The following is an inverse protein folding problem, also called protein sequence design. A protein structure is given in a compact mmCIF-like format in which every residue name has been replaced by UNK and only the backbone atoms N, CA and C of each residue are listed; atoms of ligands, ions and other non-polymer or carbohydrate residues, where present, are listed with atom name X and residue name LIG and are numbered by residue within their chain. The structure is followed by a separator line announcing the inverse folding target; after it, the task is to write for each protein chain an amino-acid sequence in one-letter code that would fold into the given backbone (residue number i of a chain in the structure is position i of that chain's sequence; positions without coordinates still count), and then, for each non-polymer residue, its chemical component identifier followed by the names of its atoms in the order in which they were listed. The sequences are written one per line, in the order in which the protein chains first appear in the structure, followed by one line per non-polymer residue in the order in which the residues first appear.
data_IF_172037501510
#
_entry.id   IF_172037501510
#
_cell.length_a   1.000
_cell.length_b   1.000
_cell.length_c   1.000
_cell.angle_alpha   90.00
_cell.angle_beta   90.00
_cell.angle_gamma   90.00
#
_symmetry.space_group_name_H-M   'P 1'
#
loop_
_entity.id
_entity.type
_entity.pdbx_description
1 polymer ?
#
# COMPACT_ATOMS: atom_id res chain seq x y z
N UNK A 1 7.39 5.66 -34.00
CA UNK A 1 8.46 5.93 -34.92
C UNK A 1 9.20 4.80 -34.54
N UNK A 2 9.45 3.45 -36.11
CA UNK A 2 10.15 2.12 -35.80
C UNK A 2 11.21 2.50 -37.10
N UNK A 3 12.46 1.74 -36.86
CA UNK A 3 13.30 1.75 -38.10
C UNK A 3 14.28 0.52 -38.16
N UNK A 4 15.05 0.09 -38.98
CA UNK A 4 15.88 -0.72 -39.00
C UNK A 4 16.86 -0.32 -38.64
N UNK A 5 17.48 0.75 -39.07
CA UNK A 5 19.00 1.47 -39.38
C UNK A 5 18.43 3.28 -38.55
N UNK A 6 19.83 3.71 -38.00
CA UNK A 6 19.73 4.61 -37.16
C UNK A 6 19.26 5.83 -38.41
N UNK A 7 19.65 5.89 -39.72
CA UNK A 7 19.03 6.83 -41.05
C UNK A 7 17.39 6.51 -41.01
N UNK A 8 16.90 5.17 -41.45
CA UNK A 8 15.80 4.95 -41.50
C UNK A 8 14.82 6.13 -40.21
N UNK A 9 15.49 5.52 -38.60
CA UNK A 9 14.48 6.02 -37.64
C UNK A 9 14.55 7.83 -37.82
N UNK A 10 15.71 8.49 -37.86
CA UNK A 10 15.88 9.97 -38.13
C UNK A 10 14.73 10.81 -38.91
N UNK A 11 15.25 9.98 -40.05
CA UNK A 11 14.22 10.60 -41.50
C UNK A 11 12.90 10.35 -41.46
N UNK A 12 12.06 9.50 -40.67
CA UNK A 12 11.03 8.90 -40.48
C UNK A 12 10.53 9.73 -39.39
N UNK A 13 11.15 10.09 -38.16
CA UNK A 13 11.06 10.98 -36.90
C UNK A 13 10.88 12.48 -37.44
N UNK A 14 11.89 13.07 -38.72
CA UNK A 14 11.52 13.85 -39.06
C UNK A 14 10.50 14.68 -39.76
N UNK A 15 10.43 13.44 -40.05
CA UNK A 15 9.05 13.59 -41.36
C UNK A 15 7.67 13.88 -40.47
N UNK A 16 7.67 12.79 -39.01
CA UNK A 16 6.43 12.85 -38.66
C UNK A 16 6.43 14.59 -37.48
N UNK A 17 7.44 14.99 -37.01
CA UNK A 17 7.92 16.05 -36.66
C UNK A 17 7.46 17.28 -37.44
N UNK A 18 8.06 17.16 -38.75
CA UNK A 18 7.79 17.81 -39.81
C UNK A 18 6.26 18.12 -39.95
N UNK A 19 5.80 17.43 -39.91
CA UNK A 19 3.85 17.22 -40.10
C UNK A 19 3.19 17.81 -38.89
N UNK A 20 3.26 17.29 -37.78
CA UNK A 20 2.97 17.80 -36.36
C UNK A 20 3.26 19.21 -36.46
N UNK A 21 4.51 19.97 -36.52
CA UNK A 21 4.91 21.14 -37.00
C UNK A 21 3.78 22.11 -37.60
N UNK A 22 3.54 21.46 -39.01
CA UNK A 22 2.58 22.03 -39.62
C UNK A 22 1.37 22.27 -39.73
N UNK A 23 1.17 21.34 -39.48
CA UNK A 23 -0.46 21.13 -38.42
C UNK A 23 -0.57 22.05 -37.54
N UNK A 24 0.13 22.11 -36.34
CA UNK A 24 -0.17 23.01 -35.09
C UNK A 24 0.07 24.46 -35.65
N UNK A 25 0.84 25.03 -36.53
CA UNK A 25 1.16 26.74 -37.79
C UNK A 25 -0.11 26.77 -38.19
N UNK A 26 -0.93 25.66 -38.82
CA UNK A 26 -1.74 25.74 -39.70
C UNK A 26 -3.52 25.89 -38.47
N UNK A 27 -3.23 25.60 -37.05
CA UNK A 27 -3.92 25.93 -35.77
C UNK A 27 -3.99 26.64 -34.93
N UNK A 28 -2.92 27.78 -35.42
CA UNK A 28 -1.84 28.57 -34.69
C UNK A 28 -0.98 28.40 -33.40
N UNK A 29 -0.80 27.25 -33.59
CA UNK A 29 0.37 26.15 -31.99
C UNK A 29 1.85 25.89 -32.56
N UNK A 30 2.36 26.82 -32.23
CA UNK A 30 3.97 26.03 -32.81
C UNK A 30 4.21 25.49 -31.38
N UNK A 31 5.39 24.40 -32.37
CA UNK A 31 5.93 23.41 -31.88
C UNK A 31 6.82 23.78 -30.77
N UNK A 32 7.42 23.86 -29.32
CA UNK A 32 8.09 24.02 -28.30
C UNK A 32 9.26 23.15 -28.67
N UNK A 33 10.41 23.59 -29.03
CA UNK A 33 11.67 22.71 -29.38
C UNK A 33 12.53 22.43 -27.93
N UNK A 34 11.93 23.30 -26.96
CA UNK A 34 12.57 23.25 -25.25
C UNK A 34 12.23 22.31 -24.94
N UNK A 35 11.14 21.81 -24.85
CA UNK A 35 9.76 20.72 -24.45
C UNK A 35 9.46 19.38 -25.09
N UNK A 36 9.96 19.63 -26.15
CA UNK A 36 10.41 18.39 -27.27
C UNK A 36 11.00 17.64 -27.05
N UNK A 37 11.42 16.08 -26.99
CA UNK A 37 12.60 15.30 -26.39
C UNK A 37 12.04 14.41 -27.26
N UNK A 38 13.57 13.63 -27.58
CA UNK A 38 13.81 12.46 -28.38
C UNK A 38 13.82 11.54 -27.12
N UNK A 39 13.54 10.14 -27.12
CA UNK A 39 13.68 8.66 -26.27
C UNK A 39 13.74 7.45 -27.09
N UNK A 40 14.35 7.06 -27.57
CA UNK A 40 14.38 5.25 -27.60
C UNK A 40 13.70 4.49 -26.79
N UNK A 41 12.72 4.01 -27.76
CA UNK A 41 11.54 3.37 -26.29
C UNK A 41 12.18 1.67 -26.23
N UNK A 42 12.49 1.35 -27.37
CA UNK A 42 13.13 -0.41 -27.22
C UNK A 42 14.04 -0.09 -28.73
N UNK A 43 15.17 -1.23 -28.47
CA UNK A 43 15.70 -1.57 -29.49
C UNK A 43 17.35 -0.97 -29.15
N UNK A 44 18.09 -1.20 -29.38
CA UNK A 44 19.84 -0.88 -29.43
C UNK A 44 20.58 -0.28 -30.73
N UNK A 45 20.86 0.65 -30.28
CA UNK A 45 21.95 1.61 -31.58
C UNK A 45 23.26 1.56 -31.15
N UNK A 46 24.23 2.15 -31.69
CA UNK A 46 25.75 1.38 -31.72
C UNK A 46 25.87 3.22 -30.43
N UNK A 47 26.55 2.66 -29.37
CA UNK A 47 26.49 3.28 -28.30
C UNK A 47 26.93 4.78 -28.31
N UNK A 48 28.02 4.67 -29.44
CA UNK A 48 29.14 6.09 -30.06
C UNK A 48 28.46 7.28 -30.26
N UNK A 49 26.98 6.86 -30.83
CA UNK A 49 25.87 8.34 -31.17
C UNK A 49 23.80 7.44 -30.98
N UNK A 50 23.57 8.56 -30.50
CA UNK A 50 22.70 8.71 -30.16
C UNK A 50 21.76 9.15 -31.39
N UNK A 51 20.10 9.05 -31.91
CA UNK A 51 19.35 9.48 -33.05
C UNK A 51 19.44 10.78 -32.96
N UNK A 52 19.64 11.81 -33.96
CA UNK A 52 19.56 13.02 -33.60
C UNK A 52 18.27 13.59 -34.78
N UNK A 53 17.63 14.20 -34.48
CA UNK A 53 15.91 14.42 -34.83
C UNK A 53 15.96 16.37 -34.66
N UNK A 54 16.39 16.92 -35.81
CA UNK A 54 15.89 18.38 -35.84
C UNK A 54 14.95 18.92 -36.52
N UNK A 55 14.16 20.29 -36.39
CA UNK A 55 13.19 20.89 -37.30
C UNK A 55 13.61 22.50 -36.90
N UNK A 56 13.84 23.16 -38.29
CA UNK A 56 14.25 24.41 -38.29
C UNK A 56 15.65 24.34 -38.23
N UNK A 57 16.27 24.13 -38.02
CA UNK A 57 18.15 24.17 -37.45
C UNK A 57 18.13 23.94 -36.04
N UNK A 58 17.13 23.64 -35.01
CA UNK A 58 17.19 23.30 -34.30
C UNK A 58 17.03 21.46 -33.49
N UNK A 59 18.08 21.05 -33.10
CA UNK A 59 18.00 19.75 -32.86
C UNK A 59 17.10 19.39 -31.12
N UNK A 60 16.35 18.47 -31.46
CA UNK A 60 15.51 17.74 -30.25
C UNK A 60 16.50 17.19 -29.31
N UNK A 61 16.50 17.74 -27.79
CA UNK A 61 17.06 16.83 -26.58
C UNK A 61 16.93 15.10 -26.81
N UNK A 62 18.62 14.78 -26.80
CA UNK A 62 17.77 13.24 -26.51
C UNK A 62 17.95 13.02 -24.97
N UNK A 63 17.12 12.58 -24.64
CA UNK A 63 16.85 12.11 -23.00
C UNK A 63 16.59 10.52 -22.94
N UNK A 64 16.87 10.18 -21.78
CA UNK A 64 16.87 8.71 -21.23
C UNK A 64 15.50 8.29 -20.18
N UNK A 65 15.27 9.67 -19.95
CA UNK A 65 13.85 9.62 -19.20
C UNK A 65 12.90 10.76 -19.33
N UNK A 66 11.69 10.43 -19.75
CA UNK A 66 10.83 12.33 -19.44
C UNK A 66 9.79 11.57 -18.98
N UNK A 67 9.11 13.27 -18.31
CA UNK A 67 7.77 13.48 -17.64
C UNK A 67 7.01 13.80 -18.15
N UNK A 68 5.59 13.14 -18.98
CA UNK A 68 4.75 13.36 -19.27
C UNK A 68 3.84 13.19 -18.78
N UNK A 69 2.71 14.31 -18.38
CA UNK A 69 1.85 14.64 -17.89
C UNK A 69 1.73 14.28 -16.25
N UNK A 70 3.39 14.63 -15.88
CA UNK A 70 3.14 13.62 -14.27
C UNK A 70 3.72 12.41 -13.93
N UNK A 71 3.93 11.61 -14.97
CA UNK A 71 4.29 10.17 -15.22
C UNK A 71 5.41 10.42 -16.19
N UNK A 72 6.66 9.70 -14.95
CA UNK A 72 7.92 9.53 -15.42
C UNK A 72 8.33 8.39 -16.31
N UNK A 73 8.54 8.22 -17.33
CA UNK A 73 9.30 6.55 -17.66
C UNK A 73 10.62 7.05 -17.93
N UNK A 74 11.26 5.82 -18.45
CA UNK A 74 12.61 5.29 -18.69
C UNK A 74 12.49 4.60 -20.50
N UNK A 75 13.64 4.27 -20.96
CA UNK A 75 13.64 3.37 -22.25
C UNK A 75 12.93 1.91 -21.90
N UNK A 76 12.35 1.06 -22.85
CA UNK A 76 11.71 0.20 -22.46
C UNK A 76 10.30 0.11 -21.74
N UNK A 77 9.79 1.21 -21.55
CA UNK A 77 8.43 2.02 -20.60
C UNK A 77 8.80 1.37 -19.12
N UNK A 78 10.20 1.60 -18.82
CA UNK A 78 10.17 1.58 -16.90
C UNK A 78 9.72 2.57 -16.26
N UNK A 79 9.17 2.17 -15.22
CA UNK A 79 8.41 3.12 -14.52
C UNK A 79 9.29 3.31 -12.68
N UNK A 80 10.65 2.82 -13.04
CA UNK A 80 11.35 2.57 -11.96
C UNK A 80 11.56 4.39 -11.23
N UNK A 81 11.77 4.98 -11.82
CA UNK A 81 11.74 6.63 -11.37
C UNK A 81 10.87 6.89 -11.33
N UNK A 82 9.74 6.70 -11.61
CA UNK A 82 7.88 6.89 -11.28
C UNK A 82 8.04 6.61 -9.93
N UNK A 83 8.07 5.26 -9.90
CA UNK A 83 7.76 4.98 -8.40
C UNK A 83 9.02 5.83 -7.55
N UNK A 84 10.08 5.72 -7.71
CA UNK A 84 11.25 6.56 -6.60
C UNK A 84 10.55 8.19 -6.37
N UNK A 85 9.77 8.88 -7.18
CA UNK A 85 9.22 10.14 -7.59
C UNK A 85 8.12 9.62 -6.54
N UNK A 86 7.24 8.53 -6.81
CA UNK A 86 6.05 8.64 -6.15
C UNK A 86 6.63 8.76 -4.72
N UNK A 87 6.87 7.64 -4.23
CA UNK A 87 7.77 7.39 -2.88
C UNK A 87 8.22 8.64 -2.05
N UNK A 88 8.68 9.90 -2.67
CA UNK A 88 8.99 11.14 -2.10
C UNK A 88 7.73 12.09 -2.03
N UNK A 89 7.11 12.04 -3.05
CA UNK A 89 5.99 12.87 -3.04
C UNK A 89 5.28 12.12 -1.47
N UNK A 90 4.59 10.97 -1.61
CA UNK A 90 3.91 10.56 -0.35
C UNK A 90 5.12 10.68 1.03
N UNK A 91 6.28 10.03 0.81
CA UNK A 91 6.89 10.85 2.10
C UNK A 91 6.62 12.60 2.54
N UNK A 92 6.69 13.80 1.72
CA UNK A 92 6.30 15.24 1.84
C UNK A 92 5.09 15.27 2.30
N UNK A 93 4.14 14.27 2.00
CA UNK A 93 2.57 14.28 2.61
C UNK A 93 2.36 14.02 3.59
N UNK A 94 3.47 12.81 3.83
CA UNK A 94 2.88 11.93 5.19
C UNK A 94 3.84 12.70 5.69
N UNK A 95 4.88 13.58 6.26
CA UNK A 95 5.72 14.80 6.50
C UNK A 95 4.68 15.86 7.39
N UNK A 96 4.53 16.26 6.80
CA UNK A 96 3.11 17.41 6.58
C UNK A 96 2.14 17.20 7.79
N UNK A 97 1.33 15.66 7.18
CA UNK A 97 0.29 15.31 7.81
C UNK A 97 0.51 14.83 9.27
N UNK A 98 1.59 14.24 9.41
CA UNK A 98 2.18 13.04 10.55
C UNK A 98 1.49 13.64 11.73
N UNK A 99 2.08 14.90 12.02
CA UNK A 99 1.89 15.44 13.52
C UNK A 99 0.31 15.23 14.27
N UNK A 100 -0.50 15.58 12.54
CA UNK A 100 -1.77 15.16 13.21
C UNK A 100 -2.72 13.28 13.02
N UNK A 101 -1.61 13.05 12.07
CA UNK A 101 -2.40 11.16 11.88
C UNK A 101 -1.66 10.48 13.35
N UNK A 102 -1.27 11.00 14.30
CA UNK A 102 -0.31 9.38 14.76
C UNK A 102 -1.01 10.09 16.51
N UNK A 103 -1.54 10.97 16.79
CA UNK A 103 -1.89 11.29 18.43
C UNK A 103 -3.36 10.41 18.52
N UNK A 104 -2.88 10.06 19.89
CA UNK A 104 -3.99 9.48 20.59
C UNK A 104 -5.72 10.22 20.17
N UNK A 105 -5.39 11.21 20.54
CA UNK A 105 -6.11 12.50 20.72
C UNK A 105 -6.80 13.21 18.84
N UNK A 106 -5.97 12.51 18.29
CA UNK A 106 -5.82 13.10 16.92
C UNK A 106 -7.11 13.01 16.33
N UNK A 107 -6.70 12.80 14.80
CA UNK A 107 -8.13 12.75 14.01
C UNK A 107 -9.06 10.73 13.84
N UNK A 108 -10.25 10.84 14.21
CA UNK A 108 -10.72 10.21 13.74
C UNK A 108 -10.24 8.73 12.54
N UNK A 109 -11.09 7.77 12.75
CA UNK A 109 -10.18 6.46 12.21
C UNK A 109 -11.27 6.86 10.96
N UNK A 110 -12.39 7.29 10.59
CA UNK A 110 -12.89 7.52 9.39
C UNK A 110 -11.99 8.68 9.09
N UNK A 111 -11.68 9.74 9.57
CA UNK A 111 -11.01 11.11 8.85
C UNK A 111 -9.70 10.34 8.21
N UNK A 112 -9.08 9.58 9.00
CA UNK A 112 -7.80 8.71 8.45
C UNK A 112 -7.84 8.30 7.33
N UNK A 113 -8.57 6.89 7.23
CA UNK A 113 -9.03 6.54 5.98
C UNK A 113 -9.90 7.74 4.67
N UNK A 114 -10.57 8.51 5.20
CA UNK A 114 -10.53 9.72 3.68
C UNK A 114 -9.53 10.32 3.24
N UNK A 115 -8.44 10.54 4.67
CA UNK A 115 -7.41 10.88 4.18
C UNK A 115 -6.48 10.12 2.81
N UNK A 116 -6.01 9.16 3.24
CA UNK A 116 -5.83 7.60 2.54
C UNK A 116 -6.72 7.56 1.45
N UNK A 117 -8.01 7.11 1.37
CA UNK A 117 -8.59 6.91 0.14
C UNK A 117 -8.64 8.33 -1.21
N UNK A 118 -8.66 9.62 -0.25
CA UNK A 118 -9.11 10.57 -1.00
C UNK A 118 -8.45 11.36 -1.60
N UNK A 119 -6.93 11.60 -0.61
CA UNK A 119 -5.53 12.45 -1.15
C UNK A 119 -4.94 11.09 -1.19
N UNK A 120 -4.30 9.87 -0.91
CA UNK A 120 -2.84 9.16 -0.90
C UNK A 120 -3.26 7.99 -1.99
N UNK A 121 -4.15 7.69 -2.18
CA UNK A 121 -4.97 6.51 -3.43
C UNK A 121 -5.09 7.76 -4.44
N UNK A 122 -5.47 8.90 -4.85
CA UNK A 122 -5.73 9.68 -5.39
C UNK A 122 -4.29 10.19 -6.18
N UNK A 123 -3.31 10.59 -5.25
CA UNK A 123 -2.07 10.76 -6.06
C UNK A 123 -1.64 9.59 -6.61
N UNK A 124 -1.21 8.80 -5.89
CA UNK A 124 -0.20 7.32 -5.90
C UNK A 124 -0.91 6.53 -7.13
N UNK A 125 -2.68 6.36 -7.44
CA UNK A 125 -2.58 5.43 -9.05
C UNK A 125 -2.78 6.59 -9.41
N UNK A 126 -2.53 7.73 -9.88
CA UNK A 126 -2.94 8.65 -10.95
C UNK A 126 -1.87 8.14 -12.25
N UNK A 127 -2.80 8.33 -13.09
CA UNK A 127 -2.04 7.24 -14.65
C UNK A 127 -2.39 6.08 -14.65
N UNK A 128 -2.92 5.21 -13.28
CA UNK A 128 -2.71 4.16 -13.43
C UNK A 128 -2.64 2.98 -14.86
N UNK A 129 -3.76 3.34 -15.59
CA UNK A 129 -3.85 2.75 -16.89
C UNK A 129 -2.20 2.58 -17.55
N UNK A 130 -1.31 4.07 -17.56
CA UNK A 130 -0.60 3.53 -18.70
C UNK A 130 0.30 2.85 -17.70
N UNK A 131 0.79 3.21 -16.68
CA UNK A 131 1.74 2.24 -15.69
C UNK A 131 1.60 1.23 -15.00
N UNK A 132 0.15 0.70 -15.13
CA UNK A 132 0.01 -1.04 -14.21
C UNK A 132 0.10 -1.38 -14.86
N UNK A 133 0.91 -2.36 -15.98
CA UNK A 133 1.72 -3.17 -16.62
C UNK A 133 2.84 -3.36 -15.58
N UNK A 134 3.22 -2.68 -15.08
CA UNK A 134 4.88 -2.45 -14.12
C UNK A 134 4.69 -3.24 -13.21
N UNK A 135 3.18 -3.24 -12.75
CA UNK A 135 2.40 -4.09 -11.13
C UNK A 135 2.85 -5.33 -11.53
N UNK A 136 2.71 -6.09 -12.58
CA UNK A 136 2.30 -7.01 -12.53
C UNK A 136 3.56 -8.02 -12.27
N UNK A 137 4.85 -7.41 -11.99
CA UNK A 137 6.05 -7.85 -11.68
C UNK A 137 6.00 -7.55 -10.26
N UNK A 138 7.07 -9.01 -9.98
CA UNK A 138 6.92 -9.36 -8.46
C UNK A 138 7.71 -7.77 -7.84
N UNK A 139 8.98 -7.61 -8.45
CA UNK A 139 9.84 -6.23 -7.74
C UNK A 139 8.88 -4.66 -8.45
N UNK A 140 8.16 -4.52 -9.38
CA UNK A 140 7.22 -3.27 -9.17
C UNK A 140 6.11 -3.24 -8.41
N UNK A 141 5.78 -4.70 -8.43
CA UNK A 141 4.90 -4.90 -7.10
C UNK A 141 5.48 -4.18 -5.59
N UNK A 142 6.62 -4.51 -5.32
CA UNK A 142 7.06 -4.67 -3.93
C UNK A 142 7.44 -2.62 -4.08
N UNK A 143 7.72 -2.46 -5.05
CA UNK A 143 8.08 -1.03 -5.07
C UNK A 143 6.90 -0.31 -4.66
N UNK A 144 5.60 -0.51 -5.39
CA UNK A 144 4.36 0.38 -5.07
C UNK A 144 3.88 -0.01 -3.61
N UNK A 145 4.25 -1.49 -3.22
CA UNK A 145 3.55 -1.66 -2.07
C UNK A 145 4.54 -0.88 -0.66
N UNK A 146 6.18 -0.82 -1.46
CA UNK A 146 6.70 0.56 -0.19
C UNK A 146 6.19 1.81 -0.33
N UNK A 147 5.58 2.03 -1.33
CA UNK A 147 5.58 3.73 -1.45
C UNK A 147 3.74 3.41 -0.27
N UNK A 148 3.24 2.45 -0.49
CA UNK A 148 1.73 2.67 0.40
C UNK A 148 2.19 2.67 2.16
N UNK A 149 3.25 1.53 2.38
CA UNK A 149 4.10 1.29 3.69
C UNK A 149 4.24 2.62 4.10
N UNK A 150 4.71 3.50 3.76
CA UNK A 150 5.26 4.77 3.89
C UNK A 150 4.29 5.56 4.67
N UNK A 151 2.77 5.42 4.08
CA UNK A 151 1.62 6.58 4.65
C UNK A 151 0.95 5.44 6.09
N UNK A 152 0.94 4.14 5.73
CA UNK A 152 0.44 3.39 6.20
C UNK A 152 1.25 3.36 7.83
N UNK A 153 2.46 3.60 7.87
CA UNK A 153 3.62 4.00 8.89
C UNK A 153 2.93 4.91 9.69
N UNK A 154 2.48 6.16 8.63
CA UNK A 154 2.50 7.96 9.28
C UNK A 154 1.10 7.21 9.81
N UNK A 155 0.00 7.07 9.41
CA UNK A 155 -1.61 6.47 9.77
C UNK A 155 -1.77 5.97 11.10
N UNK A 156 -0.84 5.09 11.25
CA UNK A 156 -0.96 4.22 12.50
C UNK A 156 -0.49 3.98 13.78
N UNK A 157 -0.68 3.73 14.85
CA UNK A 157 0.06 3.54 16.14
C UNK A 157 0.44 2.24 16.01
N UNK A 158 1.26 1.78 15.41
CA UNK A 158 2.10 0.65 15.30
C UNK A 158 3.59 0.59 15.25
N UNK A 159 4.35 -0.57 15.06
CA UNK A 159 5.84 -0.42 15.78
C UNK A 159 5.98 -0.53 13.59
N UNK A 160 7.20 0.00 13.26
CA UNK A 160 8.11 0.13 12.61
C UNK A 160 8.19 -1.70 11.47
N UNK A 161 7.72 -2.38 12.26
CA UNK A 161 8.14 -3.88 11.89
C UNK A 161 7.11 -4.39 11.63
N UNK A 162 6.21 -3.98 11.82
CA UNK A 162 4.61 -4.26 11.35
C UNK A 162 4.84 -4.97 9.96
N UNK A 163 4.28 -5.84 9.74
CA UNK A 163 4.36 -6.45 8.08
C UNK A 163 3.46 -5.12 7.51
N UNK A 164 3.93 -4.58 6.18
CA UNK A 164 2.82 -3.72 5.23
C UNK A 164 1.03 -4.62 4.88
N UNK A 165 1.11 -5.86 5.36
CA UNK A 165 -0.36 -6.64 5.16
C UNK A 165 -0.85 -6.62 6.06
N UNK A 166 -0.52 -6.68 7.26
CA UNK A 166 -0.98 -6.54 8.62
C UNK A 166 -1.90 -4.96 8.81
N UNK A 167 -1.07 -3.89 8.47
CA UNK A 167 -1.30 -2.69 8.12
C UNK A 167 -2.37 -2.55 7.15
N UNK A 168 -2.18 -3.30 6.17
CA UNK A 168 -3.57 -2.85 5.05
C UNK A 168 -4.95 -3.63 5.54
N UNK A 169 -4.61 -4.39 6.53
CA UNK A 169 -6.13 -4.79 7.23
C UNK A 169 -6.89 -3.73 8.13
N UNK A 170 -5.34 -3.52 9.18
CA UNK A 170 -5.67 -2.88 10.68
C UNK A 170 -5.93 -1.71 9.91
N UNK A 171 -5.69 -0.81 8.94
CA UNK A 171 -6.35 0.25 8.31
C UNK A 171 -7.68 -0.03 7.57
N UNK A 172 -8.18 -1.22 6.91
CA UNK A 172 -9.31 -1.10 5.56
C UNK A 172 -8.56 -0.89 4.27
N UNK A 173 -7.28 -0.74 4.58
CA UNK A 173 -7.07 -0.35 2.99
C UNK A 173 -6.38 -1.79 2.07
N UNK A 174 -7.03 -1.16 1.28
CA UNK A 174 -6.46 -2.02 -0.71
C UNK A 174 -5.20 -2.11 -0.33
N UNK A 175 -4.61 -3.10 -0.81
CA UNK A 175 -3.49 -3.08 -1.10
C UNK A 175 -3.09 -2.30 -2.57
N UNK A 176 -2.33 -0.84 -2.72
CA UNK A 176 -2.02 -0.33 -4.10
C UNK A 176 -2.23 -0.68 -4.76
N UNK A 177 -1.60 -1.73 -5.29
CA UNK A 177 -1.13 -2.36 -6.71
C UNK A 177 -2.52 -3.31 -7.25
N UNK A 178 -3.52 -3.48 -6.48
CA UNK A 178 -4.81 -4.39 -6.08
C UNK A 178 -5.71 -3.00 -7.05
N UNK A 179 -5.37 -1.80 -5.83
CA UNK A 179 -6.04 -0.74 -6.44
C UNK A 179 -5.97 0.13 -8.00
N UNK A 180 -4.58 0.00 -8.33
CA UNK A 180 -4.02 0.28 -9.25
C UNK A 180 -4.45 -0.55 -10.48
N UNK A 181 -4.72 -1.62 -10.10
CA UNK A 181 -5.02 -2.79 -11.34
C UNK A 181 -6.56 -2.44 -11.31
N UNK A 182 -7.28 -2.19 -10.60
CA UNK A 182 -8.96 -1.87 -10.51
C UNK A 182 -8.66 -0.73 -11.43
N UNK A 183 -8.23 0.08 -11.31
CA UNK A 183 -8.43 2.04 -11.63
C UNK A 183 -8.10 1.47 -13.24
N UNK A 184 -7.25 0.95 -13.79
CA UNK A 184 -7.17 0.72 -15.14
C UNK A 184 -7.41 -0.16 -15.78
N UNK A 185 -8.61 -1.46 -15.20
CA UNK A 185 -9.33 -2.54 -16.16
C UNK A 185 -10.66 -1.47 -16.07
N UNK A 186 -11.25 -0.41 -14.96
CA UNK A 186 -12.10 0.15 -15.18
C UNK A 186 -11.62 1.50 -16.05
N UNK A 187 -10.74 1.42 -16.46
CA UNK A 187 -10.26 3.28 -17.41
C UNK A 187 -10.62 2.85 -18.86
N UNK A 188 -9.74 1.14 -18.88
CA UNK A 188 -10.20 0.24 -19.98
C UNK A 188 -11.52 -0.16 -20.63
N UNK A 189 -12.55 -0.15 -19.60
CA UNK A 189 -13.99 -0.19 -20.00
C UNK A 189 -14.40 0.90 -20.00
N UNK A 190 -14.30 2.01 -19.38
CA UNK A 190 -14.78 3.32 -19.59
C UNK A 190 -14.28 3.74 -20.90
N UNK A 191 -13.31 3.60 -21.59
CA UNK A 191 -12.80 3.66 -22.99
C UNK A 191 -13.14 2.82 -24.10
N UNK A 192 -14.07 1.04 -23.49
CA UNK A 192 -14.13 0.91 -24.58
C UNK A 192 -12.58 0.09 -24.99
N UNK A 193 -12.01 0.01 -24.44
CA UNK A 193 -10.45 -0.91 -24.85
C UNK A 193 -10.53 -2.00 -24.52
N UNK A 194 -10.22 -2.89 -25.34
CA UNK A 194 -9.91 -4.48 -25.17
C UNK A 194 -8.71 -5.01 -23.60
N UNK A 195 -9.68 -6.04 -22.92
CA UNK A 195 -9.05 -5.90 -21.64
C UNK A 195 -8.13 -7.65 -21.79
N UNK A 196 -6.80 -7.15 -21.73
CA UNK A 196 -6.09 -8.69 -21.34
C UNK A 196 -6.58 -9.68 -21.06
N UNK A 197 -6.31 -10.99 -20.90
CA UNK A 197 -6.76 -12.31 -20.69
C UNK A 197 -6.62 -12.33 -19.20
N UNK A 198 -5.58 -11.78 -18.66
CA UNK A 198 -5.45 -12.08 -17.26
C UNK A 198 -5.68 -10.99 -16.27
N UNK A 199 -6.99 -9.98 -16.95
CA UNK A 199 -7.03 -8.74 -15.77
C UNK A 199 -8.51 -9.41 -15.76
N UNK A 200 -9.32 -8.60 -14.71
CA UNK A 200 -10.06 -8.93 -14.06
C UNK A 200 -11.55 -8.24 -15.21
N UNK A 201 -12.47 -9.54 -15.45
CA UNK A 201 -13.78 -9.26 -16.13
C UNK A 201 -13.16 -9.30 -17.40
N UNK A 202 -12.10 -10.18 -17.72
CA UNK A 202 -11.48 -10.21 -19.43
C UNK A 202 -12.77 -11.28 -19.75
N UNK A 203 -13.27 -12.03 -19.49
CA UNK A 203 -14.38 -13.48 -19.32
C UNK A 203 -15.46 -12.86 -19.65
N UNK A 204 -15.64 -11.99 -19.00
CA UNK A 204 -17.46 -11.71 -18.51
C UNK A 204 -17.58 -10.56 -20.26
N UNK A 205 -19.11 -10.71 -20.48
CA UNK A 205 -19.30 -9.58 -21.11
C UNK A 205 -19.46 -8.29 -20.64
N UNK A 206 -18.48 -7.33 -20.30
CA UNK A 206 -19.04 -6.44 -19.66
C UNK A 206 -20.31 -4.92 -19.90
N UNK A 207 -19.44 -5.55 -21.79
CA UNK A 207 -20.25 -4.54 -22.52
C UNK A 207 -22.07 -3.94 -22.26
N UNK A 208 -22.42 -5.27 -21.96
CA UNK A 208 -23.50 -5.14 -21.63
C UNK A 208 -24.07 -4.56 -20.31
N UNK A 209 -23.01 -4.16 -19.69
CA UNK A 209 -23.37 -3.93 -18.12
C UNK A 209 -23.60 -2.55 -17.62
N UNK A 210 -24.13 -1.86 -17.57
CA UNK A 210 -24.17 -0.41 -16.63
C UNK A 210 -22.76 -0.40 -15.48
N UNK A 211 -22.42 0.70 -15.69
CA UNK A 211 -20.95 1.56 -14.63
C UNK A 211 -21.28 1.14 -13.34
N UNK A 212 -22.23 0.81 -12.70
CA UNK A 212 -22.63 0.68 -11.41
C UNK A 212 -22.58 -0.73 -11.28
N UNK A 213 -22.52 -1.83 -11.60
CA UNK A 213 -22.77 -3.43 -12.18
C UNK A 213 -21.30 -3.74 -12.17
N UNK A 214 -20.61 -3.18 -12.94
CA UNK A 214 -18.78 -2.87 -13.21
C UNK A 214 -18.37 -2.60 -11.92
N UNK A 215 -18.49 -1.66 -11.47
CA UNK A 215 -17.76 -1.13 -10.53
C UNK A 215 -17.92 -2.29 -9.18
N UNK A 216 -19.05 -2.88 -9.09
CA UNK A 216 -19.56 -3.65 -7.84
C UNK A 216 -18.53 -4.87 -8.39
N UNK A 217 -18.49 -5.79 -9.32
CA UNK A 217 -17.88 -6.49 -9.77
C UNK A 217 -16.66 -6.31 -9.55
N UNK A 218 -15.79 -5.26 -9.78
CA UNK A 218 -14.66 -5.64 -9.79
C UNK A 218 -14.03 -4.91 -8.21
N UNK A 219 -15.10 -4.88 -7.53
CA UNK A 219 -14.75 -4.38 -6.07
C UNK A 219 -14.35 -5.89 -5.23
N UNK A 220 -15.35 -7.04 -5.99
CA UNK A 220 -15.97 -7.78 -5.54
C UNK A 220 -14.30 -8.91 -6.03
N UNK A 221 -14.01 -8.79 -7.20
CA UNK A 221 -12.69 -9.18 -7.64
C UNK A 221 -11.32 -8.78 -6.45
N UNK A 222 -11.36 -7.71 -6.11
CA UNK A 222 -10.19 -6.82 -5.45
C UNK A 222 -10.60 -7.50 -4.07
N UNK A 223 -11.34 -7.91 -3.63
CA UNK A 223 -11.85 -8.43 -2.29
C UNK A 223 -10.99 -9.38 -2.06
N UNK A 224 -11.62 -10.54 -3.49
CA UNK A 224 -11.57 -11.82 -3.34
C UNK A 224 -9.89 -11.59 -3.00
N UNK A 225 -9.47 -11.35 -4.43
CA UNK A 225 -7.48 -11.48 -4.48
C UNK A 225 -7.23 -10.45 -3.27
N UNK A 226 -7.54 -10.02 -2.16
CA UNK A 226 -6.92 -9.35 -1.40
C UNK A 226 -7.20 -10.52 0.02
N UNK A 227 -8.40 -11.11 -0.05
CA UNK A 227 -8.75 -12.20 1.31
C UNK A 227 -7.89 -13.53 0.57
N UNK A 228 -7.87 -14.19 -0.34
CA UNK A 228 -6.50 -14.85 -0.90
C UNK A 228 -5.22 -14.46 -0.30
N UNK A 229 -4.67 -13.53 -0.41
CA UNK A 229 -3.10 -13.39 -0.24
C UNK A 229 -3.25 -13.17 1.73
N UNK A 230 -4.57 -12.62 2.04
CA UNK A 230 -4.28 -12.67 3.80
C UNK A 230 -4.41 -13.59 4.17
N UNK A 231 -5.02 -14.46 4.11
CA UNK A 231 -5.22 -16.29 4.02
C UNK A 231 -4.06 -16.68 3.94
N UNK A 232 -3.55 -16.43 2.59
CA UNK A 232 -2.51 -17.82 2.39
C UNK A 232 -0.80 -17.34 2.70
N UNK A 233 -0.77 -15.71 3.72
CA UNK A 233 0.12 -14.97 3.44
C UNK A 233 1.09 -15.94 4.85
N UNK A 234 2.06 -15.44 4.93
CA UNK A 234 3.37 -16.26 6.24
C UNK A 234 3.17 -14.82 7.29
N UNK A 235 2.95 -13.71 6.64
CA UNK A 235 2.88 -12.40 7.50
C UNK A 235 2.07 -11.85 8.18
N UNK A 236 2.47 -11.36 9.44
CA UNK A 236 0.60 -10.30 10.34
C UNK A 236 0.17 -11.49 10.73
N UNK A 237 0.38 -12.86 10.81
CA UNK A 237 -0.33 -13.77 10.71
C UNK A 237 -0.74 -13.90 13.25
N UNK A 238 -0.59 -13.12 13.94
CA UNK A 238 -1.06 -12.41 15.02
C UNK A 238 -2.74 -11.27 14.44
N UNK A 239 -2.17 -11.19 13.60
CA UNK A 239 -3.43 -9.82 13.20
C UNK A 239 -4.02 -10.95 12.80
N UNK A 240 -4.13 -11.76 11.65
CA UNK A 240 -4.82 -12.98 11.42
C UNK A 240 -5.54 -13.88 12.17
N UNK A 241 -4.82 -13.59 13.71
CA UNK A 241 -5.96 -14.51 14.70
C UNK A 241 -7.14 -13.49 15.15
N UNK A 242 -7.19 -12.41 15.06
CA UNK A 242 -7.72 -11.72 15.63
C UNK A 242 -8.82 -10.89 14.37
N UNK A 243 -8.59 -10.66 13.13
CA UNK A 243 -9.05 -10.01 11.70
C UNK A 243 -8.75 -11.15 10.71
N UNK A 244 -9.45 -11.85 10.31
CA UNK A 244 -9.46 -12.95 9.30
C UNK A 244 -10.23 -12.46 7.75
N UNK A 245 -11.22 -11.21 8.00
CA UNK A 245 -11.98 -11.06 7.11
C UNK A 245 -11.65 -9.42 6.70
N UNK A 246 -10.43 -9.45 5.62
CA UNK A 246 -10.18 -8.16 4.74
C UNK A 246 -10.78 -6.71 5.30
N UNK A 247 -12.44 -6.87 5.12
CA UNK A 247 -13.63 -6.31 4.90
C UNK A 247 -13.77 -5.69 6.19
N UNK A 248 -13.69 -6.36 7.30
CA UNK A 248 -14.09 -5.84 8.70
C UNK A 248 -13.48 -5.10 9.34
N UNK A 249 -12.90 -3.94 8.82
CA UNK A 249 -12.62 -2.73 9.22
C UNK A 249 -13.21 -2.20 8.40
N UNK A 250 -13.33 -2.53 7.24
CA UNK A 250 -14.10 -1.53 6.08
C UNK A 250 -15.53 -1.51 6.49
N UNK A 251 -16.04 -2.37 7.00
CA UNK A 251 -17.86 -2.65 7.76
C UNK A 251 -17.41 -1.80 8.93
N UNK A 252 -16.81 -2.04 9.54
CA UNK A 252 -16.56 -1.19 10.85
C UNK A 252 -15.67 -0.08 10.97
N UNK A 253 -16.14 1.27 10.42
CA UNK A 253 -15.21 2.40 10.53
C UNK A 253 -15.14 3.10 12.03
N UNK A 254 -15.68 2.47 13.10
CA UNK A 254 -15.81 2.92 14.68
C UNK A 254 -14.41 2.05 14.82
N UNK A 255 -14.18 0.99 14.10
CA UNK A 255 -12.93 0.18 15.05
C UNK A 255 -11.50 0.64 14.71
N UNK A 256 -10.71 0.86 15.79
CA UNK A 256 -9.96 2.01 16.39
C UNK A 256 -9.18 1.39 17.37
N UNK A 257 -7.37 1.43 17.40
CA UNK A 257 -6.47 1.42 18.34
C UNK A 257 -5.69 2.09 18.73
N UNK A 258 -4.77 2.03 19.81
CA UNK A 258 -3.25 2.23 19.66
C UNK A 258 -2.38 1.89 19.71
N UNK A 259 -1.19 2.17 20.33
CA UNK A 259 -0.29 1.67 20.29
C UNK A 259 0.47 0.14 20.78
N UNK A 260 -0.34 0.34 22.60
CA UNK A 260 -0.01 -1.18 22.97
C UNK A 260 -1.33 -2.15 22.84
N UNK A 261 -2.26 -1.75 22.47
CA UNK A 261 -3.37 -2.09 21.80
C UNK A 261 -3.05 -2.69 20.29
N UNK A 262 -1.93 -1.95 19.59
CA UNK A 262 -1.69 -2.65 18.46
C UNK A 262 -0.35 -3.38 18.78
N UNK A 263 0.51 -3.52 19.96
CA UNK A 263 1.35 -4.68 20.64
C UNK A 263 0.46 -6.70 20.48
N UNK A 264 -0.47 -6.08 21.08
CA UNK A 264 -1.45 -7.00 21.29
C UNK A 264 -1.48 -7.50 19.97
N UNK A 265 -2.44 -7.39 19.20
CA UNK A 265 -3.26 -7.13 17.73
C UNK A 265 -2.30 -7.46 16.84
N UNK A 266 -0.63 -7.44 16.79
CA UNK A 266 0.32 -7.71 15.84
C UNK A 266 1.52 -8.91 16.16
N UNK A 267 1.65 -8.77 17.58
CA UNK A 267 2.80 -9.14 18.19
C UNK A 267 3.79 -8.71 18.28
N UNK A 268 3.94 -7.35 17.34
CA UNK A 268 5.15 -6.15 17.56
C UNK A 268 4.95 -5.35 18.32
N UNK A 269 5.96 -5.27 19.50
CA UNK A 269 5.60 -3.81 20.22
C UNK A 269 7.03 -4.29 21.48
N UNK A 270 6.58 -3.55 22.72
CA UNK A 270 7.40 -3.82 24.14
C UNK A 270 6.93 -4.81 24.62
N UNK A 271 7.01 -6.21 24.43
CA UNK A 271 6.62 -7.50 24.89
C UNK A 271 7.87 -8.10 24.68
N UNK A 272 8.73 -8.88 25.83
CA UNK A 272 9.95 -9.53 26.16
C UNK A 272 10.22 -10.46 25.52
N UNK A 273 9.13 -11.38 24.64
CA UNK A 273 9.74 -12.59 23.49
C UNK A 273 9.94 -11.80 22.37
N UNK A 274 9.23 -10.77 21.88
CA UNK A 274 9.15 -10.14 20.47
C UNK A 274 10.81 -9.44 20.98
N UNK A 275 10.81 -8.67 21.58
CA UNK A 275 12.05 -7.44 21.85
C UNK A 275 13.79 -8.57 21.87
N UNK A 276 13.68 -9.87 22.78
CA UNK A 276 14.48 -10.63 22.90
C UNK A 276 14.62 -11.14 20.75
N UNK A 277 13.58 -11.39 20.31
CA UNK A 277 14.07 -12.27 19.18
C UNK A 277 15.07 -11.36 17.86
N UNK A 278 15.19 -9.61 18.86
CA UNK A 278 15.20 -8.71 17.85
C UNK A 278 16.74 -7.76 18.54
N UNK A 279 17.01 -9.02 19.46
CA UNK A 279 18.35 -8.32 20.54
C UNK A 279 18.23 -7.12 21.10
N UNK A 280 16.90 -6.64 21.59
CA UNK A 280 16.40 -5.53 21.97
C UNK A 280 16.55 -5.81 23.48
N UNK A 281 16.14 -6.96 24.37
CA UNK A 281 16.14 -7.62 25.43
C UNK A 281 17.25 -8.46 25.39
N UNK A 282 17.75 -8.39 26.63
CA UNK A 282 18.32 -9.77 27.35
C UNK A 282 17.26 -11.51 27.31
N UNK A 283 16.37 -10.72 27.94
CA UNK A 283 15.36 -11.94 28.41
C UNK A 283 14.41 -11.75 27.66
N UNK A 284 13.64 -12.93 27.25
CA UNK A 284 12.33 -13.04 26.46
C UNK A 284 11.39 -13.62 27.74
N UNK A 285 12.10 -14.04 28.81
CA UNK A 285 10.88 -14.20 29.87
C UNK A 285 9.71 -13.28 30.23
N UNK A 286 8.84 -13.55 31.30
CA UNK A 286 7.48 -12.62 32.03
C UNK A 286 8.32 -12.51 33.23
N UNK A 287 7.98 -11.44 33.69
CA UNK A 287 8.14 -11.36 34.78
C UNK A 287 7.26 -12.17 36.33
N UNK A 288 6.16 -13.00 35.59
CA UNK A 288 5.68 -13.98 36.43
C UNK A 288 6.46 -15.69 36.26
N UNK A 289 7.61 -15.46 35.67
CA UNK A 289 8.27 -16.80 35.48
C UNK A 289 7.95 -17.70 34.23
N UNK A 290 7.24 -17.38 33.22
CA UNK A 290 6.73 -17.82 32.03
C UNK A 290 7.72 -17.78 31.54
N UNK A 291 8.33 -18.87 30.40
CA UNK A 291 9.48 -18.91 29.80
C UNK A 291 9.81 -17.90 28.17
N UNK A 292 8.10 -17.16 27.69
CA UNK A 292 8.28 -16.40 27.25
C UNK A 292 7.28 -14.96 27.26
N UNK A 293 7.08 -14.07 27.57
CA UNK A 293 6.30 -12.78 27.26
C UNK A 293 5.50 -12.75 25.58
N UNK A 294 4.88 -13.67 25.53
CA UNK A 294 4.15 -13.04 24.34
C UNK A 294 2.72 -12.50 24.47
N UNK A 295 2.12 -11.89 23.54
CA UNK A 295 0.81 -11.41 22.87
C UNK A 295 0.24 -12.09 23.93
N UNK A 296 0.32 -13.50 23.32
CA UNK A 296 -0.86 -14.48 23.86
C UNK A 296 -0.92 -14.85 25.23
N UNK A 297 0.18 -14.70 25.45
CA UNK A 297 0.93 -15.23 27.30
C UNK A 297 0.29 -14.07 27.90
N UNK A 298 0.15 -12.93 27.67
CA UNK A 298 0.29 -11.37 28.06
C UNK A 298 -1.61 -11.28 28.04
N UNK A 299 -1.99 -11.68 27.04
CA UNK A 299 -3.83 -11.57 27.05
C UNK A 299 -4.55 -12.50 27.26
N UNK A 300 -3.92 -13.59 27.51
CA UNK A 300 -4.55 -14.98 27.85
C UNK A 300 -4.32 -16.11 29.29
N UNK A 301 -3.03 -16.13 29.28
CA UNK A 301 -2.05 -17.00 30.44
C UNK A 301 -1.62 -16.35 31.74
N UNK A 302 -0.96 -15.23 31.54
CA UNK A 302 -0.07 -14.77 32.43
C UNK A 302 -0.83 -14.17 33.97
N UNK A 303 -0.23 -15.27 35.14
CA UNK A 303 -1.02 -14.73 36.36
C UNK A 303 -0.84 -13.68 37.13
N UNK A 304 0.03 -12.54 36.46
CA UNK A 304 0.12 -11.41 36.88
C UNK A 304 -1.54 -10.32 36.57
N UNK A 305 -1.80 -10.61 35.51
CA UNK A 305 -2.71 -10.20 35.04
C UNK A 305 -4.38 -10.84 35.37
N UNK A 306 -4.79 -11.73 36.34
CA UNK A 306 -5.81 -12.85 36.03
C UNK A 306 -6.50 -12.09 36.27
N UNK A 307 -6.28 -11.16 37.88
CA UNK A 307 -7.35 -10.71 38.50
C UNK A 307 -7.76 -9.42 36.95
N UNK A 308 -7.38 -8.92 36.20
CA UNK A 308 -7.78 -7.76 34.99
C UNK A 308 -8.27 -8.81 34.02
N UNK A 309 -8.32 -9.89 33.75
CA UNK A 309 -8.22 -10.65 32.48
C UNK A 309 -10.10 -11.25 32.99
N UNK A 310 -10.87 -10.76 31.42
CA UNK A 310 -12.22 -11.93 31.81
C UNK A 310 -12.33 -11.95 30.14
N UNK A 311 -11.62 -13.51 29.90
CA UNK A 311 -11.90 -14.05 28.32
C UNK A 311 -12.97 -14.37 27.98
N UNK A 312 -13.85 -14.48 28.66
CA UNK A 312 -15.30 -14.44 28.45
C UNK A 312 -16.06 -13.21 27.56
N UNK A 313 -15.88 -11.79 28.23
CA UNK A 313 -16.49 -10.78 28.19
C UNK A 313 -15.24 -10.42 27.14
N UNK A 314 -14.06 -10.57 26.41
CA UNK A 314 -13.67 -10.42 25.65
C UNK A 314 -13.88 -11.46 24.66
N UNK A 315 -14.44 -12.00 24.69
CA UNK A 315 -14.58 -13.14 23.69
C UNK A 315 -13.62 -13.98 23.46
N UNK A 316 -12.71 -14.58 24.13
CA UNK A 316 -11.83 -15.60 23.92
C UNK A 316 -12.01 -16.74 24.39
N UNK A 317 -11.79 -17.71 23.67
CA UNK A 317 -12.37 -19.08 24.21
C UNK A 317 -11.20 -19.84 24.07
N UNK A 318 -10.76 -20.94 25.13
CA UNK A 318 -9.78 -21.78 25.05
C UNK A 318 -10.21 -23.09 24.02
N UNK A 319 -9.33 -23.77 23.14
CA UNK A 319 -9.52 -24.45 22.19
C UNK A 319 -9.23 -25.62 22.69
N UNK A 320 -10.25 -27.05 22.25
CA UNK A 320 -9.71 -28.32 22.59
C UNK A 320 -8.68 -28.66 22.43
N UNK A 321 -8.00 -28.22 20.85
CA UNK A 321 -6.50 -29.07 20.57
C UNK A 321 -5.92 -28.24 21.59
N UNK A 322 -5.89 -27.21 22.39
CA UNK A 322 -4.63 -26.12 22.88
C UNK A 322 -4.62 -25.05 22.37
N UNK A 323 -4.38 -24.26 23.04
CA UNK A 323 -4.71 -22.52 23.09
C UNK A 323 -5.67 -21.75 22.67
N UNK A 324 -5.79 -20.47 22.28
CA UNK A 324 -6.50 -19.42 22.12
C UNK A 324 -7.38 -19.06 20.90
N UNK A 325 -9.04 -19.32 20.72
CA UNK A 325 -9.67 -18.43 19.92
C UNK A 325 -9.72 -16.99 20.22
N UNK A 326 -9.02 -16.04 19.57
CA UNK A 326 -9.21 -14.84 19.70
C UNK A 326 -10.34 -13.96 18.25
N UNK A 327 -10.51 -14.67 17.50
CA UNK A 327 -11.58 -14.21 16.44
C UNK A 327 -12.53 -13.37 16.48
N UNK A 328 -12.95 -13.78 18.03
CA UNK A 328 -14.39 -12.80 18.23
C UNK A 328 -14.13 -11.65 19.16
N UNK A 329 -12.78 -11.35 19.33
CA UNK A 329 -12.13 -10.26 20.50
C UNK A 329 -12.39 -9.11 20.28
N UNK A 330 -12.36 -8.85 18.53
CA UNK A 330 -12.54 -7.46 18.00
C UNK A 330 -14.17 -7.35 17.25
N UNK A 331 -14.92 -8.32 17.91
CA UNK A 331 -16.12 -8.26 16.87
C UNK A 331 -17.27 -7.29 17.22
N UNK A 332 -17.11 -6.79 18.41
CA UNK A 332 -18.17 -6.06 19.14
C UNK A 332 -17.58 -4.34 19.56
N UNK A 333 -17.79 -3.56 19.47
CA UNK A 333 -17.32 -1.68 20.29
C UNK A 333 -17.62 -2.08 21.47
N UNK A 334 -17.87 -2.92 22.34
CA UNK A 334 -17.80 -3.42 23.64
C UNK A 334 -16.48 -3.87 24.18
N UNK A 335 -16.43 -5.39 23.32
CA UNK A 335 -14.94 -5.79 23.69
C UNK A 335 -13.84 -5.05 23.64
N UNK A 336 -14.18 -4.35 22.20
CA UNK A 336 -12.57 -3.61 21.66
C UNK A 336 -12.74 -2.58 23.18
N UNK A 337 -13.41 -1.65 23.73
CA UNK A 337 -13.16 -1.54 24.63
C UNK A 337 -12.84 -2.02 26.03
N UNK A 338 -13.89 -3.10 26.23
CA UNK A 338 -12.94 -3.98 27.33
C UNK A 338 -11.58 -4.21 27.04
N UNK A 339 -10.78 -4.99 26.08
CA UNK A 339 -9.58 -4.79 25.76
C UNK A 339 -8.42 -3.35 26.01
N UNK A 340 -9.44 -2.30 25.57
CA UNK A 340 -8.68 -1.23 25.70
C UNK A 340 -8.38 -0.65 27.12
N UNK A 341 -9.53 -1.17 27.86
CA UNK A 341 -9.39 -1.17 29.58
C UNK A 341 -8.58 -2.08 30.22
N UNK A 342 -8.57 -2.89 29.48
CA UNK A 342 -7.32 -4.80 29.83
C UNK A 342 -5.92 -4.22 29.72
N UNK A 343 -5.71 -3.52 28.74
CA UNK A 343 -4.94 -3.33 27.88
C UNK A 343 -4.25 -1.78 28.68
N UNK A 344 -4.85 -0.78 28.85
CA UNK A 344 -4.02 -0.15 29.50
C UNK A 344 -3.69 -0.63 31.08
N UNK A 345 -4.23 -1.00 31.76
CA UNK A 345 -4.06 -1.58 33.43
C UNK A 345 -2.84 -2.45 32.82
N UNK A 346 -2.89 -3.34 32.31
CA UNK A 346 -1.80 -3.92 32.07
C UNK A 346 -0.64 -3.50 31.84
N UNK A 347 -0.56 -2.76 31.09
CA UNK A 347 0.96 -2.34 30.65
C UNK A 347 1.61 -1.36 31.43
N UNK A 348 0.59 -0.39 32.32
CA UNK A 348 0.57 0.00 33.55
C UNK A 348 1.28 -0.31 34.79
N UNK A 349 0.90 -1.66 35.09
CA UNK A 349 1.32 -2.47 35.64
C UNK A 349 2.51 -2.98 35.45
N UNK A 350 3.03 -3.30 34.18
CA UNK A 350 3.92 -3.93 33.35
C UNK A 350 5.56 -2.93 33.55
N UNK A 351 4.91 -1.79 33.62
CA UNK A 351 6.01 -0.98 33.93
C UNK A 351 6.34 -0.65 35.29
N UNK A 352 5.44 -0.75 36.18
CA UNK A 352 5.87 -0.95 37.75
C UNK A 352 6.59 -1.98 37.97
N UNK A 353 6.16 -3.10 37.54
CA UNK A 353 7.14 -4.55 37.84
C UNK A 353 8.35 -4.07 37.05
N UNK A 354 8.79 -3.25 35.77
CA UNK A 354 9.95 -3.10 35.42
C UNK A 354 10.89 -2.21 35.76
N UNK A 355 10.42 -1.55 37.25
CA UNK A 355 10.74 -0.25 37.85
C UNK A 355 10.88 1.08 36.80
N UNK A 356 10.34 1.28 35.85
CA UNK A 356 10.18 2.28 35.40
C UNK A 356 9.13 3.14 35.89
N UNK A 357 9.93 4.13 36.70
CA UNK A 357 8.90 5.04 36.73
C UNK A 357 7.86 5.87 35.63
N UNK A 358 6.37 6.12 36.59
CA UNK A 358 5.45 6.55 35.93
C UNK A 358 5.28 8.17 35.06
N UNK A 359 6.53 8.35 34.38
CA UNK A 359 6.14 9.95 34.11
C UNK A 359 4.96 10.86 33.46
#
# INVERSE_FOLDING_TARGET
VEGQSRSEIEASARAYLRTVSEWGNSVGVGLAMDKTSLMLLKGSLASSRHPSVGLNGVNLRYVTEVKYLGITFRREVSFNSHFAGLRQRLLGVVGQVRRILRNEWGLSRRAVRTIYEGLFVACAAYGSSVWCSAVTSVVGRAKVLACQRVIQLGCMPVCRTVSTEAMQVLLGCIPLELEVRRRAVLFKIKRRLPLLQNEWLADRNVRSLGLVSVKRLLNECVVSDWQVRWSTSVKGRVTHRFIRDVTFVRCRPDFGFNLSLGYLLTGHGSLNAFLHKRCLSDSQECSCGAGEETWEHVLCECVLYEDLRDLSAFGVSRQVSGGFDVSQALSTSVRVSLLNVFRRSVFARRRQLAGEEVV
#
